data_IF_614427669475
#
_entry.id   IF_614427669475
#
_cell.length_a   1.000
_cell.length_b   1.000
_cell.length_c   1.000
_cell.angle_alpha   90.00
_cell.angle_beta   90.00
_cell.angle_gamma   90.00
#
_symmetry.space_group_name_H-M   'P 1'
#
loop_
_entity.id
_entity.type
_entity.pdbx_description
1 polymer ?
#
# COMPACT_ATOMS: atom_id res chain seq x y z
N UNK A 1 -19.04 18.29 -0.99
CA UNK A 1 -20.20 17.60 -1.87
C UNK A 1 -20.09 17.57 -3.58
N UNK A 2 -19.84 19.34 -3.83
CA UNK A 2 -19.38 19.35 -5.05
C UNK A 2 -18.25 18.32 -5.98
N UNK A 3 -17.06 17.97 -5.28
CA UNK A 3 -16.39 17.39 -5.49
C UNK A 3 -16.21 15.75 -5.90
N UNK A 4 -17.34 15.13 -4.75
CA UNK A 4 -17.92 14.00 -4.92
C UNK A 4 -18.72 13.94 -5.57
N UNK A 5 -20.09 14.72 -6.10
CA UNK A 5 -21.08 14.92 -7.14
C UNK A 5 -20.21 14.65 -9.08
N UNK A 6 -19.50 15.20 -8.90
CA UNK A 6 -18.34 14.82 -9.96
C UNK A 6 -17.92 14.13 -10.37
N UNK A 7 -17.33 13.48 -9.17
CA UNK A 7 -16.04 12.29 -9.56
C UNK A 7 -17.49 10.77 -9.39
N UNK A 8 -18.93 11.30 -9.01
CA UNK A 8 -19.94 10.28 -8.75
C UNK A 8 -20.55 10.47 -10.70
N UNK A 9 -20.49 11.10 -11.14
CA UNK A 9 -20.94 11.54 -12.36
C UNK A 9 -20.09 11.37 -13.62
N UNK A 10 -18.81 11.59 -13.08
CA UNK A 10 -17.67 11.39 -14.50
C UNK A 10 -16.64 10.41 -14.26
N UNK A 11 -16.76 9.50 -13.03
CA UNK A 11 -16.11 8.43 -12.81
C UNK A 11 -15.73 7.25 -13.76
N UNK A 12 -14.42 7.31 -14.48
CA UNK A 12 -14.16 6.48 -15.31
C UNK A 12 -14.48 6.84 -17.10
N UNK A 13 -15.26 8.12 -17.15
CA UNK A 13 -14.79 9.14 -18.26
C UNK A 13 -13.73 9.14 -18.78
N UNK A 14 -13.41 9.37 -20.29
CA UNK A 14 -12.39 10.28 -20.88
C UNK A 14 -13.13 11.53 -20.73
N UNK A 15 -12.11 12.92 -20.43
CA UNK A 15 -12.66 14.53 -20.47
C UNK A 15 -12.98 14.69 -21.61
N UNK A 16 -14.12 15.20 -22.03
CA UNK A 16 -14.78 15.03 -22.95
C UNK A 16 -15.92 16.70 -23.19
N UNK A 17 -16.41 17.18 -24.28
CA UNK A 17 -17.10 18.29 -23.74
C UNK A 17 -18.60 18.60 -22.84
N UNK A 18 -19.01 17.54 -22.94
CA UNK A 18 -20.06 17.38 -21.21
C UNK A 18 -18.97 17.33 -20.25
N UNK A 19 -17.87 16.82 -19.68
CA UNK A 19 -17.05 17.55 -18.39
C UNK A 19 -16.57 18.72 -18.62
N UNK A 20 -16.24 19.26 -20.31
CA UNK A 20 -15.26 20.58 -20.36
C UNK A 20 -16.58 21.90 -19.98
N UNK A 21 -17.69 21.27 -20.29
CA UNK A 21 -19.32 22.28 -20.42
C UNK A 21 -19.80 22.18 -18.75
N UNK A 22 -20.08 21.21 -17.74
CA UNK A 22 -20.38 20.93 -16.55
C UNK A 22 -18.93 22.10 -15.98
N UNK A 23 -18.36 21.83 -15.90
CA UNK A 23 -17.21 22.95 -15.20
C UNK A 23 -17.51 24.00 -15.25
N UNK A 24 -17.35 24.65 -16.76
CA UNK A 24 -18.22 25.77 -17.21
C UNK A 24 -19.19 26.51 -16.90
N UNK A 25 -20.27 25.65 -16.72
CA UNK A 25 -21.31 25.87 -16.23
C UNK A 25 -21.39 26.39 -14.75
N UNK A 26 -20.58 25.91 -13.81
CA UNK A 26 -19.84 26.01 -12.48
C UNK A 26 -19.53 27.09 -12.33
N UNK A 27 -18.62 27.50 -13.38
CA UNK A 27 -17.81 28.49 -13.32
C UNK A 27 -18.70 29.89 -13.74
N UNK A 28 -19.47 29.66 -14.49
CA UNK A 28 -20.25 30.68 -14.67
C UNK A 28 -21.73 31.30 -13.38
N UNK A 29 -21.99 30.33 -12.67
CA UNK A 29 -22.49 30.24 -11.68
C UNK A 29 -21.87 30.63 -10.49
N UNK A 30 -20.46 30.53 -10.61
CA UNK A 30 -20.07 31.23 -9.36
C UNK A 30 -19.25 32.49 -9.79
N UNK A 31 -19.34 33.05 -10.83
CA UNK A 31 -18.83 34.47 -11.29
C UNK A 31 -20.36 35.27 -10.70
N UNK A 32 -21.75 34.85 -11.33
CA UNK A 32 -22.89 35.02 -11.33
C UNK A 32 -22.79 35.75 -9.82
N UNK A 33 -22.89 34.93 -8.81
CA UNK A 33 -23.14 34.40 -7.70
C UNK A 33 -21.64 35.67 -6.91
N UNK A 34 -20.64 36.09 -7.30
CA UNK A 34 -19.67 37.14 -6.96
C UNK A 34 -20.13 38.40 -7.33
N UNK A 35 -21.12 38.50 -8.32
CA UNK A 35 -21.38 40.18 -8.42
C UNK A 35 -22.62 40.63 -7.42
N UNK A 36 -23.03 39.66 -6.98
CA UNK A 36 -23.79 40.02 -6.01
C UNK A 36 -23.24 40.23 -4.50
N UNK A 37 -23.02 41.65 -4.40
CA UNK A 37 -22.27 42.30 -3.37
C UNK A 37 -23.11 42.07 -2.20
N UNK A 38 -24.73 42.29 -2.02
CA UNK A 38 -24.97 42.15 -0.64
C UNK A 38 -24.76 40.31 -0.15
N UNK A 39 -24.34 39.42 -1.23
CA UNK A 39 -24.20 37.85 -0.70
C UNK A 39 -22.90 38.24 -0.15
N UNK A 40 -22.08 38.91 -0.37
CA UNK A 40 -20.06 38.81 -0.72
C UNK A 40 -19.61 38.85 0.53
N UNK A 41 -20.57 39.22 1.19
CA UNK A 41 -20.10 39.59 3.15
C UNK A 41 -20.30 38.73 3.82
N UNK A 42 -21.11 37.58 3.90
CA UNK A 42 -22.13 36.69 4.39
C UNK A 42 -21.52 35.45 3.87
N UNK A 43 -21.59 34.94 1.95
CA UNK A 43 -20.86 33.97 1.41
C UNK A 43 -18.95 33.61 1.17
N UNK A 44 -18.42 34.68 1.59
CA UNK A 44 -16.99 35.17 1.47
C UNK A 44 -16.08 33.09 1.05
N UNK A 45 -16.50 32.85 2.09
CA UNK A 45 -15.99 31.85 2.71
C UNK A 45 -16.35 30.45 2.25
N UNK A 46 -17.36 30.67 1.86
CA UNK A 46 -18.24 29.54 1.09
C UNK A 46 -18.37 29.70 -0.63
N UNK A 47 -17.87 30.58 -0.96
CA UNK A 47 -17.35 31.05 -2.58
C UNK A 47 -16.01 30.68 -2.82
N UNK A 48 -14.96 30.96 -1.81
CA UNK A 48 -13.78 30.83 -1.79
C UNK A 48 -13.80 29.35 -1.65
N UNK A 49 -14.61 28.20 -1.13
CA UNK A 49 -14.64 26.67 -1.33
C UNK A 49 -15.17 26.27 -2.25
N UNK A 50 -16.00 26.64 -2.87
CA UNK A 50 -16.15 26.24 -4.46
C UNK A 50 -15.59 26.77 -5.51
N UNK A 51 -14.56 28.15 -5.70
CA UNK A 51 -13.84 28.22 -6.32
C UNK A 51 -12.48 27.20 -6.40
N UNK A 52 -12.30 27.12 -5.01
CA UNK A 52 -11.43 25.41 -5.03
C UNK A 52 -11.90 24.60 -5.74
N UNK A 53 -13.38 24.37 -5.26
CA UNK A 53 -14.02 22.72 -5.64
C UNK A 53 -13.58 22.78 -7.12
N UNK A 54 -13.96 23.87 -7.92
CA UNK A 54 -13.65 23.75 -9.56
C UNK A 54 -12.15 23.73 -9.99
N UNK A 55 -11.34 24.35 -9.65
CA UNK A 55 -10.08 24.78 -9.20
C UNK A 55 -9.43 22.91 -9.46
N UNK A 56 -10.08 22.39 -8.55
CA UNK A 56 -9.87 20.92 -8.43
C UNK A 56 -10.36 20.00 -9.46
N UNK A 57 -11.23 20.15 -10.03
CA UNK A 57 -12.20 19.62 -10.80
C UNK A 57 -11.06 20.07 -12.50
N UNK A 58 -11.07 20.94 -12.64
CA UNK A 58 -10.13 21.12 -13.61
C UNK A 58 -8.85 20.28 -14.11
N UNK A 59 -8.38 20.76 -12.39
CA UNK A 59 -6.73 20.04 -12.36
C UNK A 59 -7.07 18.24 -12.92
N UNK A 60 -8.08 17.96 -12.39
CA UNK A 60 -8.71 16.56 -12.85
C UNK A 60 -8.18 16.41 -14.34
N UNK A 61 -9.34 16.64 -15.16
CA UNK A 61 -9.56 17.11 -16.25
C UNK A 61 -8.06 17.44 -17.11
N UNK A 62 -7.55 18.01 -16.74
CA UNK A 62 -6.00 18.96 -16.96
C UNK A 62 -5.14 17.88 -17.10
N UNK A 63 -4.88 17.09 -15.67
CA UNK A 63 -4.12 16.03 -15.85
C UNK A 63 -4.55 15.38 -17.06
N UNK A 64 -5.81 14.87 -17.03
CA UNK A 64 -6.22 13.11 -17.94
C UNK A 64 -5.82 13.60 -19.11
N UNK A 65 -5.53 14.92 -19.71
CA UNK A 65 -5.12 15.61 -20.93
C UNK A 65 -3.91 15.40 -21.02
N UNK A 66 -3.52 16.13 -20.30
CA UNK A 66 -2.00 15.60 -20.24
C UNK A 66 -1.31 14.81 -20.06
N UNK A 67 -1.62 13.58 -19.88
CA UNK A 67 -1.34 12.12 -19.68
C UNK A 67 -2.03 11.31 -21.28
N UNK A 68 -2.96 11.93 -22.02
CA UNK A 68 -3.51 11.41 -23.12
C UNK A 68 -2.80 11.80 -24.13
N UNK A 69 -2.27 12.71 -24.13
CA UNK A 69 -1.40 13.94 -25.15
C UNK A 69 0.05 13.34 -25.04
N UNK A 70 0.78 13.13 -23.96
CA UNK A 70 2.39 12.65 -23.95
C UNK A 70 2.47 11.39 -23.81
N UNK A 71 1.14 10.16 -23.50
CA UNK A 71 1.70 9.34 -23.41
C UNK A 71 1.25 8.22 -24.35
N UNK A 72 0.02 8.87 -25.23
CA UNK A 72 -1.08 8.11 -26.19
C UNK A 72 -1.61 6.81 -25.56
N UNK A 73 -1.96 7.28 -24.25
CA UNK A 73 -2.70 5.84 -23.15
C UNK A 73 -4.02 6.62 -23.37
N UNK A 74 -5.49 5.89 -23.27
CA UNK A 74 -6.65 6.23 -23.00
C UNK A 74 -6.85 6.01 -21.41
N UNK A 75 -6.29 7.08 -20.96
CA UNK A 75 -6.87 7.73 -19.54
C UNK A 75 -8.00 8.18 -19.11
N UNK A 76 -8.57 8.01 -17.79
CA UNK A 76 -10.12 8.15 -17.50
C UNK A 76 -9.43 8.95 -16.28
N UNK A 77 -10.83 10.02 -16.10
CA UNK A 77 -11.13 10.68 -14.92
C UNK A 77 -11.11 9.42 -13.71
N UNK A 78 -10.42 9.15 -12.93
CA UNK A 78 -10.60 8.51 -11.43
C UNK A 78 -10.75 9.70 -10.52
N UNK A 79 -11.56 8.64 -9.07
CA UNK A 79 -12.11 9.65 -7.55
C UNK A 79 -10.34 9.46 -7.35
N UNK A 80 -9.43 10.17 -6.69
CA UNK A 80 -8.34 9.99 -6.49
C UNK A 80 -8.17 9.44 -4.97
N UNK A 81 -9.84 10.39 -4.49
CA UNK A 81 -9.56 9.92 -2.90
C UNK A 81 -10.16 8.72 -2.11
N UNK A 82 -10.56 7.96 -3.15
CA UNK A 82 -10.66 6.19 -2.76
C UNK A 82 -9.18 5.40 -3.45
N UNK A 83 -8.27 5.87 -3.93
CA UNK A 83 -7.16 5.57 -3.95
C UNK A 83 -6.32 5.54 -3.49
N UNK A 84 -6.09 6.82 -2.70
CA UNK A 84 -5.18 7.49 -1.68
C UNK A 84 -5.35 6.38 -0.84
N UNK A 85 -6.38 6.12 0.08
CA UNK A 85 -6.63 5.00 1.53
C UNK A 85 -6.02 3.64 0.99
N UNK A 86 -5.88 3.21 -0.47
CA UNK A 86 -5.08 1.82 -0.94
C UNK A 86 -3.93 1.99 -0.84
N UNK A 87 -3.36 3.18 -1.41
CA UNK A 87 -1.88 3.67 -2.56
C UNK A 87 -1.45 4.68 -1.54
N UNK A 88 -1.96 5.32 -0.85
CA UNK A 88 -1.44 6.70 0.20
C UNK A 88 -1.04 6.32 1.13
N UNK A 89 -1.07 7.75 1.48
CA UNK A 89 -0.18 8.04 2.93
C UNK A 89 -1.04 7.37 4.13
N UNK A 90 -2.36 7.36 4.18
CA UNK A 90 -3.50 6.92 5.06
C UNK A 90 -3.78 5.22 5.18
N UNK A 91 -3.13 4.69 4.02
CA UNK A 91 -3.24 3.43 4.35
C UNK A 91 -1.65 2.93 4.86
N UNK A 92 -0.84 3.77 5.39
CA UNK A 92 0.62 3.41 5.72
C UNK A 92 0.50 3.15 7.22
N UNK A 93 -0.52 3.63 8.28
CA UNK A 93 -0.63 3.74 9.42
C UNK A 93 -0.98 2.21 10.09
N UNK A 94 -2.29 1.88 8.69
CA UNK A 94 -2.89 0.63 9.50
C UNK A 94 -2.39 -0.83 8.30
N UNK A 95 -1.89 -0.64 7.56
CA UNK A 95 -0.91 -1.70 7.27
C UNK A 95 0.05 -2.04 7.88
N UNK A 96 0.80 -0.53 8.32
CA UNK A 96 1.99 -0.81 9.31
C UNK A 96 2.05 -1.27 10.31
N UNK A 97 0.65 -1.16 10.94
CA UNK A 97 0.41 -2.50 12.36
C UNK A 97 -0.08 -3.31 12.24
N UNK A 98 -0.71 -3.74 11.13
CA UNK A 98 -1.29 -5.45 10.37
C UNK A 98 0.05 -5.82 10.41
N UNK A 99 1.19 -5.20 9.63
CA UNK A 99 2.44 -5.80 9.39
C UNK A 99 3.21 -6.07 10.42
N UNK A 100 3.07 -4.88 11.30
CA UNK A 100 4.17 -5.44 12.15
C UNK A 100 3.45 -6.69 13.46
N UNK A 101 2.10 -6.55 13.61
CA UNK A 101 1.22 -7.66 14.23
C UNK A 101 1.56 -8.89 13.43
N UNK A 102 1.67 -8.86 12.12
CA UNK A 102 2.05 -10.54 11.72
C UNK A 102 3.07 -10.98 11.92
N UNK A 103 4.72 -9.75 11.55
CA UNK A 103 5.84 -10.57 11.81
C UNK A 103 6.06 -11.09 13.28
N UNK A 104 5.62 -10.39 14.09
CA UNK A 104 5.89 -10.73 15.68
C UNK A 104 5.21 -12.11 15.69
N UNK A 105 3.84 -12.38 15.12
CA UNK A 105 2.92 -13.55 14.49
C UNK A 105 4.37 -14.77 13.95
N UNK A 106 4.68 -14.08 12.87
CA UNK A 106 5.67 -14.96 12.10
C UNK A 106 7.02 -15.49 13.07
N UNK A 107 7.53 -14.27 13.63
CA UNK A 107 8.57 -14.41 14.92
C UNK A 107 8.29 -15.64 15.60
N UNK A 108 7.05 -15.51 16.86
CA UNK A 108 6.63 -15.88 17.63
C UNK A 108 6.79 -17.85 17.04
N UNK A 109 6.15 -18.01 15.85
CA UNK A 109 6.18 -19.73 15.14
C UNK A 109 7.00 -19.82 14.74
N UNK A 110 7.89 -19.31 14.19
CA UNK A 110 9.28 -20.18 13.76
C UNK A 110 10.55 -19.65 14.60
N UNK A 111 10.82 -18.82 15.21
CA UNK A 111 11.85 -18.71 16.01
C UNK A 111 12.37 -19.78 16.94
N UNK A 112 11.52 -20.41 17.39
CA UNK A 112 10.74 -21.53 18.27
C UNK A 112 11.30 -23.03 18.01
N UNK A 113 11.09 -23.10 16.44
CA UNK A 113 10.13 -24.24 16.13
C UNK A 113 11.07 -25.27 15.85
N UNK A 114 12.61 -25.14 15.56
CA UNK A 114 13.43 -26.25 16.08
C UNK A 114 14.52 -26.29 17.02
N UNK A 115 14.63 -24.92 17.71
CA UNK A 115 15.45 -24.84 18.96
C UNK A 115 14.27 -25.86 20.10
N UNK A 116 13.58 -25.68 20.02
CA UNK A 116 12.42 -26.60 21.10
C UNK A 116 12.51 -27.86 20.62
N UNK A 117 13.04 -28.43 19.18
CA UNK A 117 13.15 -29.75 19.23
C UNK A 117 14.46 -30.57 19.59
N UNK A 118 15.74 -29.22 19.39
CA UNK A 118 16.67 -29.58 20.08
C UNK A 118 16.47 -29.49 21.50
N UNK A 119 16.08 -28.95 21.64
CA UNK A 119 15.89 -29.00 23.48
C UNK A 119 15.42 -30.27 24.35
N UNK A 120 14.63 -30.88 23.58
CA UNK A 120 13.39 -31.99 23.60
C UNK A 120 14.83 -33.25 23.15
N UNK A 121 15.73 -33.35 22.78
CA UNK A 121 16.98 -34.04 22.79
C UNK A 121 16.32 -34.72 21.08
N UNK A 122 15.21 -34.51 20.47
CA UNK A 122 14.47 -35.19 19.33
C UNK A 122 16.11 -34.59 17.87
N UNK A 123 16.59 -33.73 18.32
CA UNK A 123 17.36 -33.83 16.62
C UNK A 123 18.56 -34.95 16.20
N UNK A 124 18.92 -35.77 17.69
CA UNK A 124 19.64 -36.91 17.38
C UNK A 124 19.05 -37.98 16.39
N UNK A 125 17.61 -38.24 17.21
CA UNK A 125 16.67 -39.43 16.02
C UNK A 125 16.44 -38.85 15.09
N UNK A 126 16.17 -37.14 14.31
CA UNK A 126 16.22 -37.07 13.28
C UNK A 126 17.54 -37.12 12.54
N UNK A 127 18.21 -37.05 13.36
CA UNK A 127 19.58 -36.84 12.27
C UNK A 127 20.38 -38.19 11.95
N UNK A 128 19.90 -39.03 12.35
CA UNK A 128 20.30 -40.93 12.00
C UNK A 128 18.81 -41.26 10.95
N UNK A 129 17.99 -40.58 10.82
CA UNK A 129 16.96 -41.31 10.00
C UNK A 129 16.96 -40.80 8.63
N UNK A 130 16.83 -42.00 7.86
CA UNK A 130 16.75 -41.97 6.41
C UNK A 130 16.32 -41.34 6.10
N UNK A 131 15.42 -40.65 6.63
CA UNK A 131 14.31 -39.62 6.20
C UNK A 131 14.70 -37.94 6.03
N UNK A 132 15.64 -37.63 7.30
CA UNK A 132 16.38 -36.42 7.40
C UNK A 132 15.57 -35.23 6.14
N UNK A 133 15.98 -35.66 4.97
CA UNK A 133 15.59 -34.53 4.11
C UNK A 133 14.34 -34.32 3.90
N UNK A 134 13.46 -35.58 3.48
CA UNK A 134 12.33 -35.49 3.33
C UNK A 134 11.62 -34.57 4.50
N UNK A 135 12.05 -34.79 6.01
CA UNK A 135 11.55 -33.90 7.07
C UNK A 135 12.57 -32.51 6.97
N UNK A 136 13.28 -31.93 6.33
CA UNK A 136 13.55 -31.03 6.42
C UNK A 136 12.39 -30.12 5.63
N UNK A 137 12.45 -30.68 4.27
CA UNK A 137 11.54 -30.20 3.02
C UNK A 137 10.19 -30.21 3.55
N UNK A 138 9.53 -30.85 4.30
CA UNK A 138 8.19 -31.01 5.19
C UNK A 138 8.47 -29.81 5.95
N UNK A 139 9.31 -29.46 6.74
CA UNK A 139 9.51 -28.46 7.86
C UNK A 139 9.29 -26.96 7.21
N UNK A 140 9.62 -26.96 5.56
CA UNK A 140 10.53 -25.80 5.10
C UNK A 140 8.82 -25.66 4.42
N UNK A 141 8.00 -26.48 4.05
CA UNK A 141 6.89 -26.54 3.07
C UNK A 141 6.41 -26.28 4.43
N UNK A 142 5.63 -26.81 5.71
CA UNK A 142 5.17 -26.05 7.00
C UNK A 142 5.03 -24.41 7.28
N UNK A 143 6.45 -23.96 7.02
CA UNK A 143 6.73 -22.65 7.31
C UNK A 143 6.21 -21.87 6.04
N UNK A 144 6.23 -22.07 4.84
CA UNK A 144 5.75 -21.72 3.83
C UNK A 144 4.56 -21.86 3.61
N UNK A 145 3.61 -22.31 4.06
CA UNK A 145 2.07 -22.74 3.76
C UNK A 145 1.64 -22.16 4.80
N UNK A 146 2.26 -21.76 6.48
CA UNK A 146 1.59 -20.92 7.17
C UNK A 146 1.39 -19.65 7.13
N UNK A 147 3.08 -19.07 6.59
CA UNK A 147 3.45 -18.17 6.22
C UNK A 147 2.62 -17.46 5.33
N UNK A 148 2.12 -17.81 4.24
CA UNK A 148 0.96 -17.67 3.19
C UNK A 148 0.17 -17.57 3.70
N UNK A 149 -0.61 -18.61 4.63
CA UNK A 149 -2.09 -18.15 5.18
C UNK A 149 -2.20 -17.11 6.40
N UNK A 150 -1.31 -16.56 6.41
CA UNK A 150 -0.97 -15.66 7.56
C UNK A 150 -1.13 -14.40 6.77
N UNK A 151 -0.34 -14.43 5.68
CA UNK A 151 -0.60 -13.58 4.55
C UNK A 151 -1.74 -13.42 3.93
N UNK A 152 -2.53 -14.32 3.76
CA UNK A 152 -4.04 -14.12 3.43
C UNK A 152 -5.45 -13.59 4.18
N UNK A 153 -4.86 -13.88 5.68
CA UNK A 153 -5.89 -13.70 6.53
C UNK A 153 -5.46 -11.69 6.39
N UNK A 154 -4.10 -11.47 6.23
CA UNK A 154 -3.71 -9.69 6.92
C UNK A 154 -4.37 -9.03 5.83
N UNK A 155 -4.16 -9.45 4.52
CA UNK A 155 -4.68 -9.69 3.44
C UNK A 155 -6.38 -9.41 3.22
N UNK A 156 -6.71 -10.09 3.54
CA UNK A 156 -8.44 -10.15 3.64
C UNK A 156 -9.07 -8.92 5.02
N UNK A 157 -8.01 -8.85 5.58
CA UNK A 157 -8.59 -8.07 6.87
C UNK A 157 -8.28 -6.67 6.33
N UNK A 158 -7.21 -6.07 5.18
CA UNK A 158 -7.13 -4.83 5.09
C UNK A 158 -8.00 -4.60 3.89
N UNK A 159 -8.29 -5.46 2.79
CA UNK A 159 -9.16 -5.42 2.13
C UNK A 159 -10.33 -5.18 2.59
N UNK A 160 -10.72 -6.10 3.74
CA UNK A 160 -12.40 -5.86 4.16
C UNK A 160 -12.39 -4.24 4.97
N UNK A 161 -11.30 -3.74 5.62
CA UNK A 161 -10.97 -2.37 6.14
C UNK A 161 -11.70 -1.36 4.99
N UNK A 162 -11.23 -1.69 3.91
CA UNK A 162 -11.26 -0.93 2.99
C UNK A 162 -12.41 -0.99 2.19
N UNK A 163 -13.31 -2.12 1.80
CA UNK A 163 -13.98 -1.97 1.40
C UNK A 163 -15.62 -1.43 1.52
N UNK A 164 -15.28 -1.70 3.16
CA UNK A 164 -17.00 -1.12 3.60
C UNK A 164 -16.77 0.66 3.88
N UNK A 165 -15.72 1.28 3.09
CA UNK A 165 -15.87 2.74 3.11
C UNK A 165 -15.90 3.07 1.81
N UNK A 166 -14.97 2.66 0.31
CA UNK A 166 -14.58 3.32 -0.43
C UNK A 166 -15.51 2.05 -1.78
N UNK A 167 -16.56 2.73 -2.56
CA UNK A 167 -16.42 2.11 -4.33
C UNK A 167 -15.25 2.12 -4.49
N UNK A 168 -14.66 0.55 -5.09
CA UNK A 168 -13.83 0.51 -5.91
C UNK A 168 -14.22 0.62 -7.74
N UNK A 169 -14.43 2.18 -8.15
CA UNK A 169 -15.03 1.44 -9.53
C UNK A 169 -13.31 1.79 -10.47
N UNK A 170 -13.40 1.31 -11.66
CA UNK A 170 -12.00 1.57 -12.67
C UNK A 170 -10.80 1.05 -12.59
N UNK A 171 -11.26 -0.12 -11.26
CA UNK A 171 -9.67 -0.91 -11.03
C UNK A 171 -8.76 -1.32 -11.95
N UNK A 172 -9.25 -1.34 -13.75
CA UNK A 172 -8.97 -2.42 -14.84
C UNK A 172 -8.09 -0.81 -15.64
N UNK A 173 -8.54 0.40 -14.93
CA UNK A 173 -7.75 1.25 -15.62
C UNK A 173 -6.05 1.23 -15.63
N UNK A 174 -5.75 2.31 -16.22
CA UNK A 174 -4.45 2.63 -16.15
C UNK A 174 -3.77 3.30 -14.90
N UNK A 175 -2.65 2.66 -14.06
CA UNK A 175 -2.10 3.35 -13.05
C UNK A 175 -1.68 5.01 -13.00
N UNK A 176 -1.50 5.55 -14.32
CA UNK A 176 -1.48 6.88 -14.56
C UNK A 176 -2.65 7.61 -14.33
N UNK A 177 -3.86 6.97 -14.26
CA UNK A 177 -5.09 7.45 -14.05
C UNK A 177 -4.93 8.56 -12.84
N UNK A 178 -4.11 7.88 -11.55
CA UNK A 178 -3.56 8.49 -10.38
C UNK A 178 -2.23 9.54 -10.59
N UNK A 179 -2.53 10.87 -10.45
CA UNK A 179 -1.64 12.08 -10.27
C UNK A 179 -0.58 11.24 -9.45
N UNK A 180 -0.37 10.62 -8.11
CA UNK A 180 0.86 10.37 -7.75
C UNK A 180 1.57 9.15 -8.01
N UNK A 181 1.17 8.52 -9.31
CA UNK A 181 1.94 7.59 -10.06
C UNK A 181 2.08 8.57 -11.75
N UNK A 182 2.32 9.32 -11.79
CA UNK A 182 2.32 10.22 -13.10
C UNK A 182 3.61 10.03 -13.21
N UNK A 183 4.66 9.97 -12.89
CA UNK A 183 6.12 9.42 -13.35
C UNK A 183 6.11 8.11 -13.16
N UNK A 184 5.11 6.91 -13.09
CA UNK A 184 5.73 5.21 -13.47
C UNK A 184 5.90 4.94 -14.20
N UNK A 185 6.51 4.13 -14.71
CA UNK A 185 7.57 3.76 -16.08
C UNK A 185 6.65 2.95 -16.83
N UNK A 186 5.95 2.15 -16.32
CA UNK A 186 5.26 1.09 -17.07
C UNK A 186 3.65 0.93 -16.86
N UNK A 187 3.02 1.49 -18.24
CA UNK A 187 1.84 1.01 -17.79
C UNK A 187 1.04 -0.21 -17.51
N UNK A 188 0.63 -0.28 -16.15
CA UNK A 188 -0.54 -1.62 -15.49
C UNK A 188 -1.37 -0.94 -14.99
N UNK A 189 -2.74 -1.72 -14.70
CA UNK A 189 -3.92 -1.87 -14.73
C UNK A 189 -3.40 -1.14 -12.76
N UNK A 190 -4.81 -0.57 -12.24
CA UNK A 190 -4.69 -0.16 -11.02
C UNK A 190 -4.52 -1.59 -9.69
N UNK A 191 -5.73 -2.43 -10.47
CA UNK A 191 -5.97 -4.04 -9.93
C UNK A 191 -4.35 -4.78 -10.47
N UNK A 192 -3.78 -4.42 -11.01
CA UNK A 192 -2.21 -5.19 -11.01
C UNK A 192 -1.25 -4.88 -10.30
N UNK A 193 -1.03 -3.17 -10.34
CA UNK A 193 -0.36 -2.91 -9.03
C UNK A 193 -0.36 -3.07 -7.43
N UNK A 194 -1.64 -3.08 -7.18
CA UNK A 194 -2.34 -3.73 -5.86
C UNK A 194 -1.97 -5.04 -5.84
N UNK A 195 -2.12 -5.97 -6.77
CA UNK A 195 -1.88 -7.63 -6.14
C UNK A 195 -0.40 -7.29 -6.27
N UNK A 196 0.76 -6.86 -7.00
CA UNK A 196 1.89 -6.97 -6.64
C UNK A 196 2.46 -6.04 -5.53
N UNK A 197 1.79 -5.49 -4.76
CA UNK A 197 2.04 -4.66 -3.73
C UNK A 197 2.08 -5.82 -2.26
N UNK A 198 0.61 -6.32 -2.86
CA UNK A 198 0.16 -7.98 -1.90
C UNK A 198 1.29 -9.15 -2.13
N UNK A 199 1.91 -9.41 -3.35
CA UNK A 199 2.66 -10.09 -3.69
C UNK A 199 4.47 -9.96 -2.82
N UNK A 200 4.77 -8.57 -3.25
CA UNK A 200 5.43 -7.83 -2.47
C UNK A 200 5.50 -8.55 -1.21
N UNK A 201 4.61 -7.68 -0.74
CA UNK A 201 4.35 -8.25 0.99
C UNK A 201 4.49 -9.73 1.69
N UNK A 202 3.93 -10.82 0.23
CA UNK A 202 4.11 -12.34 0.93
C UNK A 202 5.73 -12.62 1.10
N UNK A 203 6.42 -11.81 -0.22
CA UNK A 203 7.77 -12.24 -0.32
C UNK A 203 8.75 -12.02 1.18
N UNK A 204 8.39 -10.60 1.53
CA UNK A 204 9.18 -10.12 2.83
C UNK A 204 8.87 -10.82 3.92
N UNK A 205 7.39 -11.18 4.11
CA UNK A 205 6.70 -12.42 5.57
C UNK A 205 7.74 -13.37 4.96
N UNK A 206 7.77 -14.32 4.07
CA UNK A 206 8.50 -15.37 3.90
C UNK A 206 10.14 -15.12 4.03
N UNK A 207 10.78 -14.35 3.37
CA UNK A 207 11.73 -13.96 4.26
C UNK A 207 12.18 -13.95 5.75
N UNK A 208 11.48 -12.86 6.18
CA UNK A 208 10.98 -13.23 8.16
C UNK A 208 11.26 -14.28 8.83
N UNK A 209 10.02 -15.57 7.67
CA UNK A 209 9.99 -16.65 8.26
C UNK A 209 11.34 -17.63 8.26
N UNK A 210 11.97 -17.44 6.97
CA UNK A 210 13.01 -18.08 6.30
C UNK A 210 13.58 -17.85 7.39
N UNK A 211 14.11 -16.47 7.72
CA UNK A 211 15.37 -15.94 8.50
C UNK A 211 15.39 -16.54 10.41
N UNK A 212 13.63 -15.81 10.51
CA UNK A 212 13.50 -16.56 12.00
C UNK A 212 13.83 -18.37 12.45
N UNK A 213 13.71 -19.00 11.33
CA UNK A 213 13.25 -20.52 11.16
C UNK A 213 14.87 -20.92 11.36
N UNK A 214 15.80 -20.11 10.60
CA UNK A 214 17.21 -20.53 10.22
C UNK A 214 18.14 -19.97 11.44
N UNK A 215 17.28 -19.16 12.40
CA UNK A 215 17.80 -18.63 13.55
C UNK A 215 17.82 -19.55 14.95
N UNK A 216 16.55 -20.42 14.47
CA UNK A 216 16.44 -21.48 15.19
C UNK A 216 17.21 -22.48 15.12
N UNK A 217 17.40 -22.45 13.69
CA UNK A 217 18.53 -24.11 13.96
C UNK A 217 19.75 -23.89 14.73
N UNK A 218 20.30 -22.72 14.07
CA UNK A 218 21.61 -22.22 15.24
C UNK A 218 21.68 -21.85 16.79
N UNK A 219 20.68 -21.50 17.60
CA UNK A 219 20.50 -21.06 18.64
C UNK A 219 19.28 -21.61 19.55
N UNK A 220 19.68 -21.49 21.01
CA UNK A 220 18.51 -22.36 21.74
C UNK A 220 17.33 -21.50 21.93
N UNK A 221 16.35 -22.23 22.67
CA UNK A 221 14.84 -20.98 22.40
C UNK A 221 15.41 -19.90 22.53
N UNK A 222 15.70 -19.47 23.79
CA UNK A 222 15.54 -18.33 23.99
C UNK A 222 16.01 -17.03 23.55
N UNK A 223 17.96 -17.21 23.18
CA UNK A 223 18.24 -17.02 22.37
C UNK A 223 17.80 -17.13 20.84
N UNK A 224 17.16 -17.93 20.17
CA UNK A 224 16.37 -17.66 19.15
C UNK A 224 15.48 -16.49 19.14
N UNK A 225 14.50 -16.64 19.88
CA UNK A 225 13.33 -15.78 20.23
C UNK A 225 14.09 -14.20 20.05
N UNK A 226 15.13 -13.90 21.31
CA UNK A 226 15.92 -12.95 21.49
C UNK A 226 16.22 -12.24 20.05
N UNK A 227 17.59 -13.14 19.42
CA UNK A 227 17.89 -12.56 18.24
C UNK A 227 17.01 -12.22 17.13
N UNK A 228 15.93 -12.84 16.85
CA UNK A 228 14.30 -12.76 16.07
C UNK A 228 14.16 -11.52 16.20
N UNK A 229 13.48 -10.76 17.49
CA UNK A 229 13.22 -9.72 17.89
C UNK A 229 13.93 -8.73 17.64
N UNK A 230 15.06 -8.85 17.46
CA UNK A 230 16.40 -7.86 17.05
C UNK A 230 15.78 -7.11 15.53
N UNK A 231 15.31 -8.02 14.60
CA UNK A 231 15.21 -7.89 13.11
C UNK A 231 13.39 -6.29 13.33
N UNK A 232 12.91 -6.59 14.86
CA UNK A 232 11.88 -5.51 14.89
C UNK A 232 12.58 -4.25 15.82
N UNK A 233 13.68 -3.96 16.71
CA UNK A 233 14.58 -2.75 16.94
C UNK A 233 14.11 -1.76 15.90
N UNK A 234 14.41 -1.65 14.55
CA UNK A 234 14.41 -0.51 13.81
C UNK A 234 13.42 0.09 13.87
N UNK A 235 12.01 -0.97 13.42
CA UNK A 235 10.60 -0.23 13.71
C UNK A 235 10.43 0.25 15.08
N UNK A 236 10.60 -0.42 15.94
CA UNK A 236 10.28 0.69 17.00
C UNK A 236 10.88 1.48 17.35
N UNK A 237 12.15 1.65 17.11
CA UNK A 237 12.99 2.65 17.05
C UNK A 237 12.56 4.19 16.43
N UNK A 238 11.74 3.63 14.99
CA UNK A 238 11.03 4.92 14.21
C UNK A 238 9.96 4.91 15.04
N UNK A 239 9.29 4.26 15.35
CA UNK A 239 7.81 4.59 16.32
C UNK A 239 7.86 5.76 17.32
N UNK A 240 9.40 5.58 17.68
CA UNK A 240 9.29 6.57 18.76
C UNK A 240 10.17 7.84 18.41
N UNK A 241 10.13 8.01 17.27
CA UNK A 241 10.48 9.00 16.09
C UNK A 241 11.86 9.42 15.56
N UNK A 242 12.10 8.28 15.70
CA UNK A 242 13.89 8.78 14.79
C UNK A 242 14.11 8.34 13.85
N UNK A 243 13.49 9.15 13.16
CA UNK A 243 13.39 9.09 11.01
C UNK A 243 14.35 8.14 10.42
N UNK A 244 15.35 8.10 10.92
CA UNK A 244 16.49 7.33 10.02
C UNK A 244 16.50 6.20 10.44
N UNK A 245 15.91 5.35 11.36
CA UNK A 245 15.33 3.69 11.86
C UNK A 245 14.22 3.62 10.84
N UNK A 246 13.34 4.29 9.58
CA UNK A 246 12.91 4.11 9.19
C UNK A 246 13.14 3.00 7.68
N UNK A 247 14.34 3.80 7.59
CA UNK A 247 15.23 3.64 6.27
C UNK A 247 15.47 1.45 6.97
N UNK A 248 15.60 1.14 7.80
CA UNK A 248 16.26 -0.09 8.34
C UNK A 248 15.13 -0.82 8.84
N UNK A 249 13.29 0.05 8.77
CA UNK A 249 12.25 -1.04 9.23
C UNK A 249 12.42 -2.07 8.48
N UNK A 250 12.17 -3.48 8.59
CA UNK A 250 11.69 -4.50 7.74
C UNK A 250 10.16 -4.38 7.79
N UNK A 251 9.06 -3.60 8.60
CA UNK A 251 7.85 -3.50 8.64
C UNK A 251 7.27 -2.32 7.29
N UNK A 252 8.29 -1.04 7.60
CA UNK A 252 8.18 -0.34 6.22
C UNK A 252 8.63 -0.87 5.27
N UNK A 253 9.50 -1.48 5.07
CA UNK A 253 10.04 -2.42 3.79
C UNK A 253 9.35 -3.37 3.02
N UNK A 254 8.13 -3.83 4.18
CA UNK A 254 6.87 -4.37 3.39
C UNK A 254 5.88 -3.61 2.74
N UNK A 255 5.81 -2.39 2.42
CA UNK A 255 5.51 -1.39 1.91
C UNK A 255 5.69 -1.21 0.32
N UNK A 256 6.06 -1.23 -0.76
CA UNK A 256 6.73 -0.83 -1.89
C UNK A 256 6.25 0.29 -1.94
N UNK A 257 5.54 1.52 -1.49
CA UNK A 257 5.14 2.55 -2.43
C UNK A 257 5.98 3.67 -0.69
N UNK A 258 5.81 3.21 0.21
CA UNK A 258 6.66 3.92 1.11
C UNK A 258 8.48 3.83 1.07
N UNK A 259 8.64 2.62 1.02
CA UNK A 259 10.32 1.69 0.16
C UNK A 259 10.64 3.18 -0.87
N UNK A 260 9.78 3.59 -1.84
CA UNK A 260 10.23 3.82 -2.76
C UNK A 260 10.22 5.59 -2.65
N UNK A 261 9.13 6.51 -1.71
CA UNK A 261 8.94 7.70 -1.05
C UNK A 261 10.05 7.64 -0.01
N UNK A 262 10.53 6.46 1.36
CA UNK A 262 11.44 7.02 2.14
C UNK A 262 13.21 7.21 1.47
N UNK A 263 13.44 6.52 -0.06
CA UNK A 263 14.32 6.39 -0.31
C UNK A 263 14.99 7.12 -1.21
N UNK A 264 13.99 8.05 -1.38
CA UNK A 264 13.63 9.24 -2.75
C UNK A 264 14.26 8.66 -3.93
N UNK A 265 14.26 6.80 -4.07
CA UNK A 265 14.12 6.19 -5.62
C UNK A 265 12.95 7.26 -6.25
N UNK A 266 13.43 7.46 -7.12
CA UNK A 266 12.48 8.48 -8.63
C UNK A 266 12.75 6.46 -8.68
N UNK A 267 11.14 6.21 -9.79
CA UNK A 267 10.96 5.03 -9.97
C UNK A 267 11.86 5.23 -11.31
N UNK A 268 12.13 6.10 -12.14
CA UNK A 268 13.20 6.18 -13.50
C UNK A 268 14.22 5.43 -12.79
N UNK A 269 14.66 5.68 -11.57
CA UNK A 269 16.32 4.78 -11.29
C UNK A 269 16.26 3.59 -11.36
N UNK A 270 15.49 2.76 -10.72
CA UNK A 270 15.18 1.33 -10.73
C UNK A 270 15.25 0.43 -12.00
N UNK A 271 14.83 1.28 -12.99
CA UNK A 271 14.90 0.00 -14.22
C UNK A 271 16.01 0.36 -15.34
N UNK A 272 16.95 1.38 -14.80
CA UNK A 272 17.86 0.98 -15.55
C UNK A 272 19.27 0.68 -15.10
#
# INVERSE_FOLDING_TARGET
>A
YMVNKFYKEFDGRAPDEDVEAYITDLRDELEEAKQDEAAMLYKKEELLKEQRNIDVMQTAVDYVNEINDNRSASAVIVNPANYNDILGERMYSSNESVNFISIIIVILLFAGDYAFERQNKMTAHIRSSKGRVRLWNNKMLKVFIITTLLWLISTIINVHNISDRYVYNQLTQSIWCLQMFKDFPVNISILAYIIWCSVYRLIWMLVVAFTAYIISYRFSYKVSLMVSFVMLIPHVIYILGVNWAQKLSIVVGMDINRLFNTYGYNVKSIIL
#
